data_IF_352723270589
#
_entry.id   IF_352723270589
#
_cell.length_a   1.000
_cell.length_b   1.000
_cell.length_c   1.000
_cell.angle_alpha   90.00
_cell.angle_beta   90.00
_cell.angle_gamma   90.00
#
_symmetry.space_group_name_H-M   'P 1'
#
loop_
_entity.id
_entity.type
_entity.pdbx_description
1 polymer ?
#
# COMPACT_ATOMS: atom_id res chain seq x y z
N UNK A 1 13.74 -17.97 12.61
CA UNK A 1 15.09 -17.26 12.36
C UNK A 1 15.31 -16.14 13.01
N UNK A 2 16.89 -16.12 13.18
CA UNK A 2 17.73 -16.15 15.11
C UNK A 2 17.48 -14.08 14.76
N UNK A 3 17.05 -13.89 15.86
CA UNK A 3 16.99 -12.51 15.20
C UNK A 3 18.29 -12.48 16.23
N UNK A 4 19.15 -11.56 15.09
CA UNK A 4 20.58 -11.03 14.93
C UNK A 4 20.52 -9.97 16.03
N UNK A 5 20.97 -9.82 17.45
CA UNK A 5 21.66 -8.93 18.00
C UNK A 5 21.59 -7.60 17.46
N UNK A 6 21.13 -6.86 17.43
CA UNK A 6 21.57 -5.21 16.94
C UNK A 6 22.76 -4.93 17.44
N UNK A 7 23.72 -4.39 16.82
CA UNK A 7 24.58 -3.89 17.33
C UNK A 7 24.14 -2.45 17.78
N UNK A 8 24.74 -2.33 19.33
CA UNK A 8 23.96 -1.36 20.22
C UNK A 8 24.36 0.29 20.07
N UNK A 9 25.18 0.55 18.80
CA UNK A 9 25.89 1.65 17.85
C UNK A 9 24.65 2.22 17.22
N UNK A 10 23.13 1.15 16.48
CA UNK A 10 22.83 1.79 15.55
C UNK A 10 21.21 2.72 15.98
N UNK A 11 21.71 1.43 17.49
CA UNK A 11 20.02 1.99 18.20
C UNK A 11 20.45 3.33 19.19
N UNK A 12 20.96 3.96 19.28
CA UNK A 12 21.39 5.52 19.30
C UNK A 12 21.31 6.34 18.52
N UNK A 13 21.20 6.42 17.11
CA UNK A 13 20.22 7.46 16.46
C UNK A 13 18.48 7.12 16.89
N UNK A 14 18.46 8.99 17.47
CA UNK A 14 16.74 8.58 17.49
C UNK A 14 15.92 8.74 15.81
N UNK A 15 15.02 7.46 15.88
CA UNK A 15 14.25 7.31 15.15
C UNK A 15 13.76 8.35 15.00
N UNK A 16 13.42 9.37 15.22
CA UNK A 16 12.70 10.45 14.28
C UNK A 16 14.00 11.20 13.16
N UNK A 17 15.30 10.76 13.57
CA UNK A 17 16.13 11.75 12.72
C UNK A 17 16.47 10.34 11.86
N UNK A 18 16.39 9.51 11.72
CA UNK A 18 16.66 8.20 10.70
C UNK A 18 15.35 8.16 9.86
N UNK A 19 14.99 8.50 10.45
CA UNK A 19 12.96 8.70 9.36
C UNK A 19 12.93 10.20 8.75
N UNK A 20 13.63 10.53 8.91
CA UNK A 20 14.07 12.39 8.33
C UNK A 20 15.09 11.63 7.43
N UNK A 21 16.48 11.06 7.61
CA UNK A 21 17.42 10.51 6.73
C UNK A 21 16.82 9.83 5.58
N UNK A 22 16.40 8.61 6.63
CA UNK A 22 15.17 7.96 5.17
C UNK A 22 14.35 8.15 3.51
N UNK A 23 13.69 9.48 4.71
CA UNK A 23 12.84 10.33 3.65
C UNK A 23 13.32 10.61 2.60
N UNK A 24 14.46 11.59 3.24
CA UNK A 24 15.61 11.97 2.05
C UNK A 24 16.46 11.25 0.98
N UNK A 25 16.54 9.87 1.29
CA UNK A 25 17.27 9.02 0.64
C UNK A 25 16.04 7.88 0.13
N UNK A 26 15.13 8.15 -1.38
CA UNK A 26 13.97 6.96 -1.26
C UNK A 26 14.76 6.03 -2.63
N UNK A 27 16.17 6.13 -2.87
CA UNK A 27 16.88 5.30 -3.77
C UNK A 27 17.61 4.28 -3.07
N UNK A 28 17.47 4.16 -1.90
CA UNK A 28 18.65 3.61 -1.04
C UNK A 28 17.83 2.84 -0.31
N UNK A 29 16.48 3.22 0.38
CA UNK A 29 15.48 2.52 1.16
C UNK A 29 15.68 0.73 0.49
N UNK A 30 15.47 0.31 -0.52
CA UNK A 30 15.29 -1.19 -0.60
C UNK A 30 17.03 -1.62 -0.55
N UNK A 31 18.14 -1.34 -0.38
CA UNK A 31 19.43 -1.25 0.64
C UNK A 31 19.43 -1.49 2.01
N UNK A 32 18.49 -0.37 2.37
CA UNK A 32 18.35 -0.20 3.52
C UNK A 32 17.34 -1.56 4.70
N UNK A 33 16.41 -1.93 3.22
CA UNK A 33 16.09 -2.57 4.06
C UNK A 33 16.51 -4.37 4.85
N UNK A 34 17.61 -4.69 3.93
CA UNK A 34 18.31 -5.83 3.95
C UNK A 34 19.33 -5.29 5.13
N UNK A 35 19.51 -4.46 5.79
CA UNK A 35 20.78 -3.86 7.14
C UNK A 35 19.86 -5.25 8.32
N UNK A 36 18.56 -4.71 8.78
CA UNK A 36 17.96 -5.75 9.79
C UNK A 36 16.47 -5.20 9.79
N UNK A 37 15.91 -6.14 10.87
CA UNK A 37 14.28 -5.67 10.73
C UNK A 37 14.16 -4.40 10.96
N UNK A 38 14.78 -3.20 11.93
CA UNK A 38 14.53 -2.54 12.49
C UNK A 38 14.33 -1.55 11.13
N UNK A 39 15.32 -1.36 10.32
CA UNK A 39 15.82 -0.11 8.99
C UNK A 39 14.22 -1.18 8.00
N UNK A 40 14.08 -2.48 8.24
CA UNK A 40 13.17 -2.97 6.75
C UNK A 40 11.87 -2.12 7.19
N UNK A 41 11.40 -2.49 8.56
CA UNK A 41 10.14 -1.95 9.24
C UNK A 41 9.81 -0.48 8.84
N UNK A 42 10.98 0.13 8.96
CA UNK A 42 11.53 1.95 8.84
C UNK A 42 11.22 1.94 7.68
N UNK A 43 11.61 1.76 6.55
CA UNK A 43 12.09 1.84 4.84
C UNK A 43 9.99 1.20 4.03
N UNK A 44 9.69 0.36 4.96
CA UNK A 44 8.61 -0.06 4.65
C UNK A 44 7.69 1.10 4.86
N UNK A 45 7.49 1.56 5.90
CA UNK A 45 6.50 3.13 6.52
C UNK A 45 7.03 3.87 5.54
N UNK A 46 7.98 4.05 4.88
CA UNK A 46 8.22 5.29 4.01
C UNK A 46 7.90 4.89 2.30
N UNK A 47 8.29 3.68 2.13
CA UNK A 47 7.99 3.37 0.73
C UNK A 47 6.93 2.93 0.33
N UNK A 48 5.68 2.71 1.35
CA UNK A 48 4.36 2.20 1.30
C UNK A 48 3.41 3.04 1.86
N UNK A 49 3.88 4.12 2.19
CA UNK A 49 3.09 4.96 2.27
C UNK A 49 1.85 5.54 1.29
N UNK A 50 2.09 5.18 0.18
CA UNK A 50 1.81 5.55 -1.19
C UNK A 50 2.26 4.18 -2.41
N UNK A 51 0.76 4.04 -2.73
CA UNK A 51 0.82 2.49 -3.89
C UNK A 51 -0.14 2.74 -5.00
N UNK A 52 0.64 1.89 -5.70
CA UNK A 52 0.18 1.97 -7.22
C UNK A 52 -0.05 0.54 -7.85
N UNK A 53 -1.55 0.23 -7.91
CA UNK A 53 -2.01 -1.07 -8.23
C UNK A 53 -2.29 -0.40 -9.83
N UNK A 54 -1.24 -1.53 -11.08
CA UNK A 54 -1.46 -1.45 -12.26
C UNK A 54 -1.11 -2.67 -12.74
N UNK A 55 -1.00 -2.57 -13.97
CA UNK A 55 -0.98 -4.20 -14.81
C UNK A 55 0.59 -4.95 -14.31
N UNK A 56 1.35 -4.14 -13.78
CA UNK A 56 2.87 -4.71 -13.66
C UNK A 56 2.71 -4.94 -12.08
N UNK A 57 2.00 -4.53 -11.32
CA UNK A 57 1.63 -4.77 -10.18
C UNK A 57 0.52 -4.54 -9.50
N UNK A 58 -0.40 -5.85 -9.89
CA UNK A 58 -1.62 -6.43 -9.81
C UNK A 58 -2.26 -6.26 -8.52
N UNK A 59 -4.12 -6.49 -8.25
CA UNK A 59 -4.56 -6.06 -6.49
C UNK A 59 -3.93 -7.40 -6.02
N UNK A 60 -3.60 -8.68 -6.47
CA UNK A 60 -3.32 -9.96 -6.09
C UNK A 60 -1.82 -9.72 -5.71
N UNK A 61 -1.26 -9.32 -6.54
CA UNK A 61 0.44 -9.40 -5.96
C UNK A 61 0.27 -7.90 -4.28
N UNK A 62 -0.64 -7.40 -4.53
CA UNK A 62 -0.94 -6.22 -3.60
C UNK A 62 -1.57 -7.23 -2.20
N UNK A 63 -2.11 -7.62 -2.67
CA UNK A 63 -2.84 -8.84 -1.16
C UNK A 63 -2.21 -9.60 -0.68
N UNK A 64 -0.65 -10.37 -1.56
CA UNK A 64 -0.01 -11.30 -1.34
C UNK A 64 0.82 -10.65 -0.31
N UNK A 65 1.19 -8.96 -0.60
CA UNK A 65 2.20 -8.87 0.34
C UNK A 65 1.70 -8.38 1.28
N UNK A 66 0.46 -7.83 1.60
CA UNK A 66 -0.73 -7.41 2.86
C UNK A 66 0.11 -8.41 3.82
N UNK A 67 -0.41 -9.76 3.37
CA UNK A 67 -1.02 -10.93 4.24
C UNK A 67 0.61 -11.30 4.71
N UNK A 68 1.61 -10.99 3.34
CA UNK A 68 3.32 -11.69 3.89
C UNK A 68 3.51 -10.62 5.03
N UNK A 69 3.52 -9.05 4.89
CA UNK A 69 3.44 -8.29 5.84
C UNK A 69 2.69 -7.32 6.27
N UNK A 70 2.04 -7.01 6.82
CA UNK A 70 0.64 -7.12 7.83
C UNK A 70 1.12 -5.68 8.13
N UNK A 71 2.16 -5.00 8.59
CA UNK A 71 2.63 -3.70 8.75
C UNK A 71 2.32 -2.93 7.47
N UNK A 72 2.87 -3.28 6.54
CA UNK A 72 2.42 -2.60 4.99
C UNK A 72 0.75 -1.97 5.13
N UNK A 73 0.40 -2.94 5.79
CA UNK A 73 -1.35 -2.29 5.40
C UNK A 73 -1.38 -1.01 6.46
N UNK A 74 -0.72 -0.47 7.22
CA UNK A 74 -0.60 0.05 8.51
C UNK A 74 -0.01 1.32 8.32
N UNK A 75 0.87 1.33 6.84
CA UNK A 75 1.24 2.33 6.52
C UNK A 75 0.29 3.23 5.29
N UNK A 76 0.22 2.86 4.12
CA UNK A 76 -1.01 2.85 3.14
C UNK A 76 -1.90 3.85 3.35
N UNK A 77 -1.84 5.15 2.94
CA UNK A 77 -2.55 6.16 2.80
C UNK A 77 -3.28 6.43 1.73
N UNK A 78 -1.98 6.53 0.79
CA UNK A 78 -2.61 6.90 -0.74
C UNK A 78 -2.43 5.73 -1.82
N UNK A 79 -3.60 5.51 -2.27
CA UNK A 79 -3.48 4.34 -3.25
C UNK A 79 -3.92 4.74 -4.93
N UNK A 80 -3.82 4.67 -5.54
CA UNK A 80 -3.78 4.92 -7.63
C UNK A 80 -4.10 3.56 -7.76
N UNK A 81 -5.48 2.99 -8.38
CA UNK A 81 -5.68 1.80 -9.22
C UNK A 81 -5.60 2.54 -10.43
N UNK A 82 -4.83 1.92 -11.45
CA UNK A 82 -4.77 1.95 -12.56
C UNK A 82 -5.49 0.61 -13.72
N UNK A 83 -6.38 0.68 -14.06
CA UNK A 83 -7.36 -0.82 -15.14
C UNK A 83 -6.60 -0.47 -16.77
N UNK A 84 -5.91 -1.75 -16.73
CA UNK A 84 -5.90 -1.69 -18.29
C UNK A 84 -7.10 -1.99 -18.76
N UNK A 85 -8.12 -1.14 -19.89
CA UNK A 85 -9.37 -1.50 -20.44
C UNK A 85 -9.40 -3.20 -21.29
N UNK A 86 -8.43 -3.56 -20.46
CA UNK A 86 -8.27 -5.19 -21.55
C UNK A 86 -9.32 -6.26 -20.49
N UNK A 87 -10.38 -6.25 -20.09
CA UNK A 87 -11.15 -7.41 -20.14
C UNK A 87 -11.18 -8.86 -19.65
N UNK A 88 -9.53 -8.76 -19.09
CA UNK A 88 -9.61 -10.24 -18.37
C UNK A 88 -10.01 -9.91 -16.98
N UNK A 89 -11.01 -11.00 -16.92
CA UNK A 89 -11.84 -11.15 -15.52
C UNK A 89 -10.45 -11.58 -14.39
N UNK A 90 -10.23 -10.63 -13.59
CA UNK A 90 -8.96 -10.18 -12.64
C UNK A 90 -10.29 -10.86 -11.20
N UNK A 91 -9.67 -11.91 -10.74
CA UNK A 91 -9.79 -12.71 -10.09
C UNK A 91 -9.62 -12.13 -8.66
N UNK A 92 -9.09 -11.12 -8.28
CA UNK A 92 -9.53 -10.30 -6.83
C UNK A 92 -9.56 -9.05 -7.49
N UNK A 93 -10.92 -8.64 -6.46
CA UNK A 93 -11.67 -7.06 -6.41
C UNK A 93 -10.60 -6.22 -5.81
N UNK A 94 -10.46 -4.75 -6.09
CA UNK A 94 -9.95 -3.80 -5.40
C UNK A 94 -10.47 -3.62 -4.26
N UNK A 95 -11.71 -4.09 -3.98
CA UNK A 95 -12.39 -3.68 -2.74
C UNK A 95 -12.35 -5.18 -1.89
N UNK A 96 -11.49 -6.11 -2.55
CA UNK A 96 -11.19 -6.98 -0.93
C UNK A 96 -9.81 -6.45 -0.76
N UNK A 97 -8.93 -5.86 -1.37
CA UNK A 97 -8.17 -5.40 -0.85
C UNK A 97 -8.25 -3.97 0.19
N UNK A 98 -8.76 -3.35 -0.50
CA UNK A 98 -9.19 -2.26 0.61
C UNK A 98 -9.91 -2.43 2.34
N UNK A 99 -10.33 -3.77 2.17
CA UNK A 99 -10.75 -4.38 3.60
C UNK A 99 -9.60 -4.49 4.44
N UNK A 100 -8.63 -5.22 3.74
CA UNK A 100 -7.45 -5.22 4.45
C UNK A 100 -6.23 -4.12 4.74
N UNK A 101 -6.66 -2.33 4.28
CA UNK A 101 -6.08 -1.02 4.45
C UNK A 101 -7.31 -0.22 5.27
N UNK A 102 -6.61 -0.09 6.34
CA UNK A 102 -7.20 0.43 7.32
C UNK A 102 -7.28 1.96 7.51
N UNK A 103 -6.07 2.53 6.86
CA UNK A 103 -5.57 4.22 6.86
C UNK A 103 -5.67 4.17 5.59
N UNK A 104 -6.03 4.16 4.90
CA UNK A 104 -6.65 4.36 3.40
C UNK A 104 -7.18 5.82 3.66
N UNK A 105 -6.64 6.90 3.46
CA UNK A 105 -7.06 8.72 3.16
C UNK A 105 -7.41 8.92 1.37
N UNK A 106 -6.63 8.93 0.85
CA UNK A 106 -6.99 9.04 -0.69
C UNK A 106 -6.66 7.90 -1.92
N UNK A 107 -7.66 7.97 -2.49
CA UNK A 107 -8.09 6.89 -3.61
C UNK A 107 -8.01 7.44 -5.24
N UNK A 108 -7.79 7.16 -5.66
CA UNK A 108 -7.34 7.69 -6.72
C UNK A 108 -7.33 6.27 -7.95
N UNK A 109 -8.85 6.35 -8.61
CA UNK A 109 -9.53 4.67 -9.58
C UNK A 109 -9.86 5.49 -10.87
N UNK A 110 -8.35 5.10 -12.21
CA UNK A 110 -7.57 5.47 -13.37
C UNK A 110 -8.48 4.29 -14.25
N UNK A 111 -9.61 4.31 -14.86
CA UNK A 111 -10.47 3.18 -15.90
C UNK A 111 -10.11 2.33 -14.92
N UNK A 112 -10.60 1.86 -13.85
CA UNK A 112 -10.93 0.89 -13.50
C UNK A 112 -12.21 0.60 -13.38
N UNK A 113 -12.98 -0.06 -13.19
CA UNK A 113 -14.67 -0.82 -13.27
C UNK A 113 -15.02 -0.92 -12.00
N UNK A 114 -15.44 -0.19 -10.98
CA UNK A 114 -15.80 -0.45 -9.45
C UNK A 114 -17.69 -0.81 -9.32
N UNK A 115 -17.14 -1.75 -8.92
CA UNK A 115 -18.63 -2.94 -7.86
C UNK A 115 -18.90 -2.03 -7.12
N UNK A 116 -20.14 -1.46 -6.79
CA UNK A 116 -20.16 -0.16 -6.11
C UNK A 116 -21.33 -1.41 -4.92
N UNK A 117 -21.66 -2.60 -4.90
CA UNK A 117 -22.22 -3.46 -4.12
C UNK A 117 -21.21 -3.72 -3.49
N UNK A 118 -19.52 -4.67 -3.51
CA UNK A 118 -18.67 -4.71 -2.80
C UNK A 118 -18.46 -3.03 -2.28
N UNK A 119 -18.15 -2.01 -3.15
CA UNK A 119 -17.61 -1.29 -2.31
C UNK A 119 -18.38 -0.51 -0.70
N UNK A 120 -19.56 -0.19 -1.46
CA UNK A 120 -20.89 -0.33 -0.13
C UNK A 120 -20.67 -1.62 0.87
N UNK A 121 -20.18 -2.27 0.76
CA UNK A 121 -20.09 -3.23 2.31
C UNK A 121 -18.13 -2.79 2.20
N UNK A 122 -17.52 -2.32 2.07
CA UNK A 122 -16.17 -2.27 2.69
C UNK A 122 -16.22 -0.90 3.26
N UNK A 123 -15.95 -0.74 4.65
CA UNK A 123 -15.46 0.11 5.15
C UNK A 123 -14.62 1.45 4.57
N UNK A 124 -14.97 1.94 4.23
CA UNK A 124 -14.07 3.39 3.45
C UNK A 124 -14.35 3.94 4.15
N UNK A 125 -14.40 3.68 5.31
CA UNK A 125 -14.48 5.29 6.69
C UNK A 125 -13.24 6.38 6.57
N UNK A 126 -12.22 5.41 6.62
CA UNK A 126 -10.69 6.46 6.20
C UNK A 126 -11.01 6.94 5.35
N UNK A 127 -11.57 7.10 4.09
CA UNK A 127 -11.30 7.74 3.10
C UNK A 127 -11.67 8.89 3.04
N UNK A 128 -10.60 9.95 2.79
CA UNK A 128 -11.18 11.54 2.76
C UNK A 128 -11.45 12.02 1.28
N UNK A 129 -11.02 11.35 0.19
CA UNK A 129 -10.53 12.02 -1.39
C UNK A 129 -10.79 10.73 -2.03
N UNK A 130 -11.54 10.57 -2.63
CA UNK A 130 -12.35 9.82 -3.91
C UNK A 130 -12.07 10.46 -4.96
N UNK A 131 -11.08 10.01 -6.26
CA UNK A 131 -11.01 10.23 -7.32
C UNK A 131 -11.46 9.25 -8.17
N UNK A 132 -12.56 9.31 -9.12
CA UNK A 132 -12.68 8.77 -10.13
C UNK A 132 -12.51 8.80 -11.65
N UNK A 133 -11.91 8.58 -12.55
CA UNK A 133 -11.67 8.90 -13.99
C UNK A 133 -11.66 7.82 -15.20
N UNK A 134 -12.55 8.19 -16.03
CA UNK A 134 -12.82 7.10 -16.88
C UNK A 134 -12.93 5.71 -16.41
N UNK A 135 -13.98 5.52 -15.39
CA UNK A 135 -14.44 4.25 -14.86
C UNK A 135 -15.12 3.89 -15.15
N UNK A 136 -15.82 3.08 -15.69
CA UNK A 136 -17.19 1.88 -15.52
C UNK A 136 -18.21 1.78 -14.29
N UNK A 137 -18.96 2.56 -13.89
CA UNK A 137 -19.85 2.72 -12.28
C UNK A 137 -20.79 1.63 -12.84
N UNK A 138 -20.99 0.46 -12.59
CA UNK A 138 -22.26 -0.61 -12.79
C UNK A 138 -22.50 -0.44 -11.47
N UNK A 139 -23.94 -0.77 -10.88
CA UNK A 139 -24.94 -1.42 -10.15
C UNK A 139 -24.98 -0.52 -9.15
N UNK A 140 -24.75 0.79 -9.43
CA UNK A 140 -25.80 1.91 -8.66
C UNK A 140 -27.16 1.75 -8.35
N UNK A 141 -27.38 1.29 -7.36
CA UNK A 141 -28.98 0.66 -6.96
C UNK A 141 -29.12 1.74 -5.72
#
# INVERSE_FOLDING_TARGET
MADALLPTELTNVPRELLEEIMWHTPQELGVLCQVNSYFRDLAYSIQFEKIKVNPLCDIGTWQILVQIRPLIAQVIHDISVTGDSKGRPIPVFFEDLLQELPLVHNMYLLGYNIDYRILARCSIMSVRHLCIHNCLLSDIW
#
